data_IF_692810643611
#
_entry.id   IF_692810643611
#
_cell.length_a   1.000
_cell.length_b   1.000
_cell.length_c   1.000
_cell.angle_alpha   90.00
_cell.angle_beta   90.00
_cell.angle_gamma   90.00
#
_symmetry.space_group_name_H-M   'P 1'
#
loop_
_entity.id
_entity.type
_entity.pdbx_description
1 polymer ?
#
# COMPACT_ATOMS: atom_id res chain seq x y z
N UNK A 1 -10.78 -53.98 12.53
CA UNK A 1 -11.37 -52.67 11.47
C UNK A 1 -11.65 -51.47 13.04
N UNK A 2 -10.78 -50.90 13.16
CA UNK A 2 -11.88 -49.73 13.95
C UNK A 2 -11.61 -48.87 12.88
N UNK A 3 -12.32 -48.28 12.67
CA UNK A 3 -12.73 -47.20 11.64
C UNK A 3 -12.09 -45.76 12.12
N UNK A 4 -11.30 -45.42 11.88
CA UNK A 4 -10.38 -44.17 12.15
C UNK A 4 -11.73 -42.73 12.29
N UNK A 5 -11.87 -42.29 13.04
CA UNK A 5 -12.75 -41.28 13.04
C UNK A 5 -11.65 -40.10 12.61
N UNK A 6 -11.85 -39.69 11.79
CA UNK A 6 -11.38 -38.78 10.95
C UNK A 6 -11.79 -37.37 11.84
N UNK A 7 -10.80 -36.79 12.81
CA UNK A 7 -10.66 -35.71 13.51
C UNK A 7 -10.63 -34.48 12.83
N UNK A 8 -11.49 -33.53 12.57
CA UNK A 8 -11.96 -32.40 11.90
C UNK A 8 -10.54 -31.56 12.50
N UNK A 9 -10.09 -30.93 11.08
CA UNK A 9 -9.12 -29.95 11.35
C UNK A 9 -9.02 -28.88 11.93
N UNK A 10 -8.33 -28.47 13.34
CA UNK A 10 -8.16 -27.69 14.18
C UNK A 10 -8.32 -26.67 13.28
N UNK A 11 -9.08 -25.26 13.03
CA UNK A 11 -8.51 -24.48 11.60
C UNK A 11 -7.56 -23.42 12.85
N UNK A 12 -6.73 -23.28 12.42
CA UNK A 12 -5.78 -22.39 12.81
C UNK A 12 -6.11 -20.92 12.60
N UNK A 13 -5.69 -19.81 13.68
CA UNK A 13 -6.19 -18.70 13.32
C UNK A 13 -5.35 -17.38 13.41
N UNK A 14 -5.34 -16.82 12.59
CA UNK A 14 -4.21 -15.39 12.32
C UNK A 14 -5.15 -14.11 12.70
N UNK A 15 -4.55 -13.03 13.68
CA UNK A 15 -4.90 -12.07 13.89
C UNK A 15 -4.07 -11.48 12.83
N UNK A 16 -4.73 -9.78 12.54
CA UNK A 16 -3.78 -9.18 11.49
C UNK A 16 -4.24 -7.57 12.14
N UNK A 17 -2.72 -6.90 12.36
CA UNK A 17 -2.94 -5.72 13.30
C UNK A 17 -2.45 -5.10 12.26
N UNK A 18 -3.18 -3.76 11.58
CA UNK A 18 -2.61 -3.10 10.32
C UNK A 18 -2.80 -1.85 11.39
N UNK A 19 -1.18 -0.77 10.72
CA UNK A 19 -1.77 0.58 11.29
C UNK A 19 -2.87 1.47 10.79
N UNK A 20 -3.37 2.44 11.60
CA UNK A 20 -4.86 2.60 11.19
C UNK A 20 -4.83 3.40 10.05
N UNK A 21 -4.25 3.22 9.23
CA UNK A 21 -4.33 4.18 7.82
C UNK A 21 -4.39 3.75 6.53
N UNK A 22 -5.41 3.99 5.70
CA UNK A 22 -6.20 3.34 4.66
C UNK A 22 -4.95 2.82 3.72
N UNK A 23 -3.89 2.78 3.68
CA UNK A 23 -2.44 2.69 3.09
C UNK A 23 -2.04 1.47 3.91
N UNK A 24 -2.26 0.70 4.90
CA UNK A 24 -1.71 -0.19 5.80
C UNK A 24 -2.77 -1.29 6.04
N UNK A 25 -4.22 -0.61 6.60
CA UNK A 25 -5.48 -1.63 6.31
C UNK A 25 -5.86 -2.25 4.77
N UNK A 26 -5.89 -1.73 3.26
CA UNK A 26 -6.07 -2.43 2.87
C UNK A 26 -5.09 -3.42 2.02
N UNK A 27 -3.95 -2.82 2.17
CA UNK A 27 -2.85 -4.21 1.76
C UNK A 27 -3.02 -5.65 2.68
N UNK A 28 -3.48 -5.07 3.89
CA UNK A 28 -3.26 -6.15 5.07
C UNK A 28 -4.22 -7.21 5.16
N UNK A 29 -5.51 -6.56 4.48
CA UNK A 29 -6.92 -7.11 4.28
C UNK A 29 -7.13 -8.13 3.03
N UNK A 30 -5.88 -7.78 2.29
CA UNK A 30 -6.03 -8.35 0.70
C UNK A 30 -5.51 -9.44 1.42
N UNK A 31 -4.18 -9.28 1.75
CA UNK A 31 -3.18 -10.58 1.98
C UNK A 31 -3.96 -11.42 3.03
N UNK A 32 -4.63 -11.21 3.95
CA UNK A 32 -5.97 -11.83 5.18
C UNK A 32 -6.80 -12.68 4.15
N UNK A 33 -7.39 -11.47 3.31
CA UNK A 33 -8.85 -12.85 2.12
C UNK A 33 -7.61 -13.88 1.77
N UNK A 34 -6.03 -13.53 0.79
CA UNK A 34 -5.51 -14.82 0.30
C UNK A 34 -5.24 -15.92 1.48
N UNK A 35 -4.86 -15.42 2.85
CA UNK A 35 -4.78 -16.28 3.85
C UNK A 35 -6.35 -17.45 3.95
N UNK A 36 -7.20 -16.28 4.06
CA UNK A 36 -8.30 -17.58 4.35
C UNK A 36 -8.93 -18.18 3.16
N UNK A 37 -8.40 -17.89 1.93
CA UNK A 37 -8.81 -18.38 0.73
C UNK A 37 -8.06 -20.00 1.20
N UNK A 38 -6.94 -20.00 1.52
CA UNK A 38 -6.16 -21.13 1.76
C UNK A 38 -6.59 -22.30 3.05
N UNK A 39 -7.44 -21.69 3.75
CA UNK A 39 -8.26 -22.55 4.71
C UNK A 39 -7.78 -21.93 6.51
N UNK A 40 -6.54 -20.61 6.39
CA UNK A 40 -6.58 -19.93 7.53
C UNK A 40 -7.95 -19.28 8.36
N UNK A 41 -8.72 -18.80 9.18
CA UNK A 41 -9.18 -18.20 9.76
C UNK A 41 -8.44 -17.10 10.08
N UNK A 42 -9.41 -15.46 9.63
CA UNK A 42 -8.57 -14.73 9.81
C UNK A 42 -9.26 -13.67 10.63
N UNK A 43 -9.18 -12.66 11.79
CA UNK A 43 -9.86 -11.59 12.11
C UNK A 43 -8.88 -10.16 11.70
N UNK A 44 -9.10 -9.55 11.43
CA UNK A 44 -8.93 -8.47 11.23
C UNK A 44 -9.01 -7.22 11.97
N UNK A 45 -8.09 -6.66 12.61
CA UNK A 45 -8.48 -5.15 13.84
C UNK A 45 -8.34 -4.31 13.45
N UNK A 46 -9.46 -3.69 13.46
CA UNK A 46 -9.94 -1.87 13.00
C UNK A 46 -9.82 -1.48 13.82
N UNK A 47 -9.37 0.30 13.91
CA UNK A 47 -9.89 1.10 14.66
C UNK A 47 -10.89 2.13 14.01
N UNK A 48 -11.07 2.28 13.11
CA UNK A 48 -12.33 2.55 12.62
C UNK A 48 -13.59 2.43 12.46
N UNK A 49 -14.76 3.09 13.53
CA UNK A 49 -15.56 2.68 13.94
C UNK A 49 -16.85 3.38 12.15
N UNK A 50 -16.84 2.79 11.62
CA UNK A 50 -17.60 2.79 10.06
C UNK A 50 -19.09 1.69 10.87
N UNK A 51 -19.89 1.98 10.73
CA UNK A 51 -21.10 1.06 10.96
C UNK A 51 -21.05 0.01 9.77
N UNK A 52 -20.60 0.17 8.39
CA UNK A 52 -20.14 -0.14 7.13
C UNK A 52 -18.96 -1.61 7.63
N UNK A 53 -18.53 -1.62 8.69
CA UNK A 53 -17.34 -2.56 9.22
C UNK A 53 -18.01 -3.60 10.07
N UNK A 54 -19.27 -3.39 10.46
CA UNK A 54 -19.67 -4.58 10.60
C UNK A 54 -20.21 -5.62 9.99
N UNK A 55 -20.44 -5.70 8.84
CA UNK A 55 -20.89 -6.63 7.21
C UNK A 55 -19.43 -7.49 7.57
N UNK A 56 -19.94 -9.09 7.26
CA UNK A 56 -18.86 -10.01 7.16
C UNK A 56 -18.02 -9.68 5.72
N UNK A 57 -16.61 -9.36 5.73
CA UNK A 57 -16.59 -8.82 4.28
C UNK A 57 -15.67 -10.01 3.72
N UNK A 58 -16.72 -11.04 2.94
CA UNK A 58 -16.31 -12.23 2.90
C UNK A 58 -15.85 -13.30 4.07
N UNK A 59 -14.63 -13.90 3.67
CA UNK A 59 -14.10 -14.76 4.46
C UNK A 59 -13.10 -14.36 5.17
N UNK A 60 -13.16 -12.63 5.87
CA UNK A 60 -11.72 -12.38 6.75
C UNK A 60 -13.15 -11.65 7.73
N UNK A 61 -12.90 -12.13 9.40
CA UNK A 61 -13.72 -11.36 10.46
C UNK A 61 -13.18 -10.05 10.32
N UNK A 62 -14.07 -8.87 10.48
CA UNK A 62 -13.42 -7.45 11.24
C UNK A 62 -13.73 -7.45 12.42
N UNK A 63 -12.73 -7.55 13.65
CA UNK A 63 -13.11 -6.73 15.05
C UNK A 63 -12.55 -5.50 15.27
N UNK A 64 -13.57 -4.65 16.14
CA UNK A 64 -13.75 -3.10 15.91
C UNK A 64 -12.72 -3.11 17.49
N UNK A 65 -11.98 -2.17 17.64
CA UNK A 65 -11.22 -2.14 18.62
C UNK A 65 -11.49 -0.10 18.76
N UNK A 66 -12.43 -0.77 20.16
CA UNK A 66 -12.54 1.42 20.55
C UNK A 66 -11.58 1.92 21.08
N UNK A 67 -11.19 2.98 20.73
CA UNK A 67 -10.28 4.25 21.37
C UNK A 67 -11.25 5.31 22.21
N UNK A 68 -10.78 5.21 23.39
CA UNK A 68 -11.18 5.86 24.47
C UNK A 68 -10.19 7.38 24.68
N UNK A 69 -9.22 7.16 23.50
CA UNK A 69 -8.04 7.95 23.95
C UNK A 69 -8.34 9.68 23.48
N UNK A 70 -8.12 10.33 23.98
CA UNK A 70 -8.00 12.01 23.75
C UNK A 70 -7.52 12.73 22.79
N UNK A 71 -7.93 13.29 21.26
CA UNK A 71 -6.75 13.37 20.41
C UNK A 71 -5.19 14.34 20.87
N UNK A 72 -5.17 14.99 21.57
CA UNK A 72 -4.09 15.72 22.50
C UNK A 72 -2.47 14.65 22.76
N UNK A 73 -2.76 13.48 22.59
CA UNK A 73 -1.59 13.09 23.10
C UNK A 73 -1.10 11.98 22.09
N UNK A 74 0.42 11.46 22.69
CA UNK A 74 1.38 11.08 20.80
C UNK A 74 0.74 9.91 20.37
N UNK A 75 -0.09 9.59 19.41
CA UNK A 75 -1.23 9.34 18.64
C UNK A 75 -0.33 7.42 18.56
N UNK A 76 0.55 7.25 18.32
CA UNK A 76 1.39 5.80 18.07
C UNK A 76 2.06 5.15 19.71
N UNK A 77 1.69 6.14 20.62
CA UNK A 77 2.07 6.11 22.21
C UNK A 77 0.34 5.75 22.88
N UNK A 78 -0.58 6.20 22.20
CA UNK A 78 -1.96 5.77 22.83
C UNK A 78 -2.63 4.38 21.87
N UNK A 79 -2.25 4.66 20.62
CA UNK A 79 -2.10 2.76 19.94
C UNK A 79 -1.32 1.82 21.04
N UNK A 80 -0.10 1.59 21.06
CA UNK A 80 0.44 0.51 21.86
C UNK A 80 -0.35 0.37 23.06
N UNK A 81 -0.62 1.23 23.84
CA UNK A 81 -1.40 1.45 25.25
C UNK A 81 -2.99 0.81 24.91
N UNK A 82 -3.92 1.15 23.74
CA UNK A 82 -4.66 0.38 23.35
C UNK A 82 -5.14 -1.16 23.04
N UNK A 83 -3.76 -1.18 22.06
CA UNK A 83 -3.68 -2.36 21.49
C UNK A 83 -3.34 -3.17 22.92
N UNK A 84 -2.13 -3.00 23.82
CA UNK A 84 -1.69 -3.79 24.96
C UNK A 84 -3.06 -4.30 25.92
N UNK A 85 -4.00 -3.51 26.07
CA UNK A 85 -4.92 -4.01 26.87
C UNK A 85 -6.10 -4.65 26.00
N UNK A 86 -6.45 -4.46 24.66
CA UNK A 86 -7.19 -5.54 23.51
C UNK A 86 -6.93 -6.39 23.37
N UNK A 87 -5.95 -6.23 23.05
CA UNK A 87 -4.75 -7.73 22.51
C UNK A 87 -5.27 -9.00 23.17
N UNK A 88 -5.18 -8.81 24.03
CA UNK A 88 -5.03 -9.94 25.38
C UNK A 88 -6.32 -10.46 25.37
N UNK A 89 -7.37 -9.60 25.34
CA UNK A 89 -9.34 -10.36 25.50
C UNK A 89 -9.76 -10.57 24.25
N UNK A 90 -8.92 -10.03 23.19
CA UNK A 90 -9.42 -10.82 21.82
C UNK A 90 -9.04 -12.11 21.38
N UNK A 91 -7.87 -12.13 22.12
CA UNK A 91 -6.96 -13.59 21.66
C UNK A 91 -7.51 -14.92 23.12
N UNK A 92 -8.25 -14.23 24.15
CA UNK A 92 -8.75 -15.26 25.10
C UNK A 92 -10.48 -15.26 24.42
N UNK A 93 -11.23 -14.33 24.27
CA UNK A 93 -12.73 -14.60 23.61
C UNK A 93 -12.42 -15.24 21.87
N UNK A 94 -11.38 -15.58 21.46
CA UNK A 94 -11.30 -15.99 19.52
C UNK A 94 -10.85 -17.71 20.08
N UNK A 95 -10.23 -17.85 21.44
CA UNK A 95 -9.01 -19.32 21.66
C UNK A 95 -11.20 -20.12 22.29
N UNK A 96 -11.30 -19.17 22.91
CA UNK A 96 -13.23 -19.54 23.48
C UNK A 96 -13.81 -20.44 22.22
N UNK A 97 -13.91 -19.74 21.29
CA UNK A 97 -14.42 -20.13 20.11
C UNK A 97 -14.17 -21.75 19.44
N UNK A 98 -13.26 -22.40 19.96
CA UNK A 98 -12.37 -23.36 19.35
C UNK A 98 -11.34 -22.82 18.09
N UNK A 99 -11.17 -21.87 17.84
CA UNK A 99 -10.26 -21.35 17.22
C UNK A 99 -8.69 -20.90 17.47
N UNK A 100 -7.94 -21.55 18.11
CA UNK A 100 -7.22 -20.57 18.63
C UNK A 100 -5.95 -20.29 17.74
N UNK A 101 -5.75 -18.75 18.19
CA UNK A 101 -5.01 -17.80 17.53
C UNK A 101 -3.36 -18.56 17.86
N UNK A 102 -2.90 -18.75 16.51
CA UNK A 102 -1.29 -18.96 16.70
C UNK A 102 -0.42 -17.74 16.02
N UNK A 103 -1.02 -17.28 15.25
CA UNK A 103 -0.28 -15.81 14.90
C UNK A 103 -0.77 -14.58 14.76
N UNK A 104 0.38 -13.74 15.21
CA UNK A 104 -0.04 -12.27 15.15
C UNK A 104 0.80 -11.81 13.85
N UNK A 105 -0.08 -11.21 12.59
CA UNK A 105 0.39 -10.93 11.70
C UNK A 105 0.40 -8.81 11.86
N UNK A 106 1.34 -7.97 12.06
CA UNK A 106 1.73 -6.63 12.44
C UNK A 106 1.94 -5.85 11.96
N UNK A 107 1.66 -4.37 11.57
CA UNK A 107 2.58 -3.61 10.48
C UNK A 107 3.95 -3.07 11.08
N UNK A 108 4.88 -2.84 10.10
CA UNK A 108 6.16 -3.73 10.42
C UNK A 108 6.25 -2.12 11.16
N UNK A 109 5.77 -1.19 10.91
CA UNK A 109 6.07 0.35 11.96
C UNK A 109 5.76 0.01 13.43
N UNK A 110 5.04 -0.86 13.67
CA UNK A 110 4.43 -1.42 15.26
C UNK A 110 5.58 -2.31 15.42
N UNK A 111 6.59 -2.19 15.91
CA UNK A 111 7.78 -3.57 16.35
C UNK A 111 7.43 -3.81 17.71
N UNK A 112 6.96 -3.60 18.79
CA UNK A 112 6.41 -3.43 19.89
C UNK A 112 5.35 -4.83 19.55
N UNK A 113 4.83 -4.95 18.85
CA UNK A 113 3.28 -6.02 18.25
C UNK A 113 4.08 -7.45 18.52
N UNK A 114 4.85 -7.12 18.21
CA UNK A 114 6.28 -8.38 18.17
C UNK A 114 6.17 -8.65 19.70
N UNK A 115 6.92 -8.24 20.72
CA UNK A 115 6.93 -8.31 21.86
C UNK A 115 5.42 -8.84 22.54
N UNK A 116 4.26 -8.36 22.28
CA UNK A 116 3.15 -8.57 22.48
C UNK A 116 2.66 -10.17 22.21
N UNK A 117 3.05 -10.39 20.92
CA UNK A 117 2.92 -11.61 20.20
C UNK A 117 3.77 -12.94 21.46
N UNK A 118 4.44 -12.86 21.57
CA UNK A 118 5.30 -13.43 22.39
C UNK A 118 4.70 -13.63 23.74
N UNK A 119 4.86 -12.67 23.98
CA UNK A 119 4.35 -13.05 25.84
C UNK A 119 2.19 -13.71 25.64
N UNK A 120 2.03 -13.91 24.80
CA UNK A 120 0.92 -14.34 24.50
C UNK A 120 1.09 -15.70 23.80
N UNK A 121 2.35 -15.82 23.62
CA UNK A 121 2.80 -17.45 23.20
C UNK A 121 2.54 -17.41 21.25
N UNK A 122 1.69 -16.37 20.96
CA UNK A 122 1.75 -16.24 19.55
C UNK A 122 2.78 -16.80 18.62
N UNK A 123 3.31 -17.28 17.57
CA UNK A 123 4.21 -16.22 16.12
C UNK A 123 3.71 -15.08 16.26
N UNK A 124 4.87 -14.30 15.92
CA UNK A 124 4.75 -13.11 15.00
C UNK A 124 5.60 -13.00 13.50
N UNK A 125 4.67 -12.20 12.41
CA UNK A 125 4.96 -11.78 11.65
C UNK A 125 4.70 -10.36 11.24
N UNK A 126 5.33 -9.79 11.03
CA UNK A 126 5.48 -8.46 10.17
C UNK A 126 5.48 -8.18 8.73
N UNK A 127 4.26 -7.22 8.52
CA UNK A 127 4.13 -6.74 7.32
C UNK A 127 4.64 -5.24 6.67
N UNK A 128 5.71 -5.09 5.95
CA UNK A 128 5.62 -4.31 5.33
C UNK A 128 4.74 -3.50 4.04
N UNK A 129 4.26 -2.56 4.29
CA UNK A 129 3.18 -1.92 3.33
C UNK A 129 4.14 -0.58 2.50
N UNK A 130 5.53 -0.77 2.58
CA UNK A 130 6.03 0.12 1.45
C UNK A 130 7.07 -0.72 0.53
N UNK A 131 7.66 -0.28 -0.48
CA UNK A 131 8.74 -0.72 -0.98
C UNK A 131 9.89 -1.42 -0.30
N UNK A 132 10.53 -2.65 -0.66
CA UNK A 132 11.93 -3.21 -0.16
C UNK A 132 13.19 -1.85 -0.61
N UNK A 133 12.40 -1.78 -1.56
CA UNK A 133 13.67 -0.17 -2.12
C UNK A 133 13.64 0.69 -0.69
N UNK A 134 12.29 1.28 -0.72
CA UNK A 134 12.36 1.79 0.69
C UNK A 134 12.91 1.90 2.06
N UNK A 135 12.92 0.64 2.42
CA UNK A 135 12.80 -0.31 3.54
C UNK A 135 14.61 -0.60 3.22
N UNK A 136 14.97 -0.94 2.57
CA UNK A 136 16.47 -0.63 2.93
C UNK A 136 17.04 0.51 3.10
N UNK A 137 16.45 1.77 2.23
CA UNK A 137 17.03 3.10 2.76
C UNK A 137 16.81 3.06 4.73
N UNK A 138 16.05 2.74 4.90
CA UNK A 138 15.41 3.37 6.50
C UNK A 138 16.26 2.27 7.30
N UNK A 139 16.46 0.98 6.82
CA UNK A 139 17.85 -0.01 7.21
C UNK A 139 19.07 0.53 7.20
N UNK A 140 19.83 1.47 6.35
CA UNK A 140 21.04 2.04 6.41
C UNK A 140 21.03 3.01 6.91
N UNK A 141 19.91 3.74 7.38
CA UNK A 141 19.78 5.15 8.70
C UNK A 141 19.72 4.22 9.73
N UNK A 142 18.99 3.15 10.02
CA UNK A 142 19.26 2.09 11.56
C UNK A 142 20.50 1.92 11.74
N UNK A 143 21.29 1.47 10.36
CA UNK A 143 22.70 1.17 10.61
C UNK A 143 23.80 2.10 10.85
N UNK A 144 23.11 3.39 10.88
CA UNK A 144 23.84 4.59 11.32
C UNK A 144 24.94 4.59 9.88
N UNK A 145 24.71 3.77 8.36
CA UNK A 145 25.41 4.13 7.28
C UNK A 145 24.85 5.19 6.72
N UNK A 146 23.70 5.99 6.54
CA UNK A 146 22.88 6.86 6.19
C UNK A 146 22.56 7.65 7.41
N UNK A 147 22.94 8.78 7.31
CA UNK A 147 22.65 9.99 8.15
C UNK A 147 21.90 11.11 7.56
N UNK A 148 21.52 12.20 8.73
CA UNK A 148 20.89 13.17 7.99
C UNK A 148 21.56 14.33 8.75
N UNK A 149 22.14 15.42 8.27
CA UNK A 149 22.30 15.56 7.08
C UNK A 149 22.69 15.08 6.28
N UNK A 150 21.97 14.84 5.23
CA UNK A 150 22.71 13.62 4.24
C UNK A 150 24.13 14.33 3.73
N UNK A 151 25.35 13.56 4.07
CA UNK A 151 26.37 14.20 3.81
C UNK A 151 26.89 14.28 2.24
N UNK A 152 26.48 13.23 1.22
CA UNK A 152 27.07 12.97 -0.27
C UNK A 152 25.99 12.64 -1.23
N UNK A 153 26.06 13.29 -1.87
CA UNK A 153 25.26 12.35 -3.24
C UNK A 153 26.03 12.45 -4.48
N UNK A 154 25.65 11.19 -5.32
CA UNK A 154 24.62 10.36 -4.88
C UNK A 154 24.90 9.79 -4.12
N UNK A 155 23.99 9.30 -3.45
CA UNK A 155 23.77 8.06 -2.39
C UNK A 155 23.79 6.74 -2.65
N UNK A 156 24.94 5.87 -2.55
CA UNK A 156 25.24 4.45 -3.06
C UNK A 156 24.71 3.47 -2.51
N UNK A 157 23.60 2.45 -2.28
CA UNK A 157 23.09 1.54 -1.61
C UNK A 157 22.70 0.35 -2.21
N UNK A 158 23.16 -0.75 -1.97
CA UNK A 158 23.40 -2.05 -2.62
C UNK A 158 22.30 -2.45 -2.93
N UNK A 159 22.09 -2.61 -3.92
CA UNK A 159 20.98 -3.43 -4.92
C UNK A 159 19.87 -2.17 -5.38
N UNK A 160 20.36 -1.14 -5.20
CA UNK A 160 19.82 0.38 -5.62
C UNK A 160 20.39 1.28 -6.78
N UNK A 161 19.59 2.04 -7.64
CA UNK A 161 20.02 3.03 -8.60
C UNK A 161 20.84 3.91 -7.34
N UNK A 162 21.68 4.32 -7.98
CA UNK A 162 22.46 5.83 -7.08
C UNK A 162 21.03 6.58 -7.41
N UNK A 163 21.03 7.35 -6.23
CA UNK A 163 20.03 8.38 -5.88
C UNK A 163 20.44 9.53 -5.51
N UNK A 164 20.05 10.55 -6.39
CA UNK A 164 20.30 11.96 -5.30
C UNK A 164 19.46 12.35 -4.08
N UNK A 165 19.43 13.89 -3.84
CA UNK A 165 18.89 13.91 -2.24
C UNK A 165 17.40 14.09 -2.20
N UNK A 166 16.67 13.93 -3.51
CA UNK A 166 15.25 14.12 -3.68
C UNK A 166 14.94 12.91 -4.11
N UNK A 167 15.74 11.95 -4.12
CA UNK A 167 15.51 10.52 -4.62
C UNK A 167 14.93 9.70 -3.30
N UNK A 168 15.77 10.29 -2.56
CA UNK A 168 15.83 9.64 -0.78
C UNK A 168 13.81 10.10 -0.47
N UNK A 169 13.78 9.66 0.79
CA UNK A 169 12.22 9.45 1.62
C UNK A 169 12.57 11.13 1.83
N UNK A 170 11.55 11.94 1.68
CA UNK A 170 11.38 13.30 2.67
C UNK A 170 12.06 13.61 3.51
N UNK A 171 12.08 12.42 4.63
CA UNK A 171 12.79 12.85 5.85
C UNK A 171 14.24 13.01 6.22
N UNK A 172 15.07 12.47 4.98
CA UNK A 172 16.46 12.90 5.15
C UNK A 172 17.00 14.19 4.38
N UNK A 173 15.54 15.13 4.09
CA UNK A 173 15.88 16.62 3.62
C UNK A 173 14.76 17.57 3.81
N UNK A 174 13.61 17.20 4.29
CA UNK A 174 12.80 18.10 5.24
C UNK A 174 12.32 17.44 6.62
N UNK A 175 13.58 17.81 7.56
CA UNK A 175 13.28 17.42 8.83
C UNK A 175 12.51 17.87 9.37
N UNK A 176 12.44 19.35 9.15
CA UNK A 176 11.93 20.48 10.23
C UNK A 176 10.55 20.13 9.53
N UNK A 177 10.00 19.45 8.65
CA UNK A 177 8.07 19.23 8.49
C UNK A 177 7.71 17.94 9.42
N UNK A 178 8.95 17.20 9.42
CA UNK A 178 8.66 15.74 10.00
C UNK A 178 9.72 15.49 11.44
N UNK A 179 9.59 15.71 12.55
CA UNK A 179 11.05 15.72 13.10
C UNK A 179 11.51 14.36 13.78
N UNK A 180 9.50 13.45 13.94
CA UNK A 180 9.43 12.37 14.61
C UNK A 180 9.45 10.84 13.51
N UNK A 181 9.75 11.85 12.42
CA UNK A 181 8.65 10.80 11.23
C UNK A 181 10.02 9.62 10.92
N UNK A 182 11.39 10.12 11.29
CA UNK A 182 12.69 9.21 10.41
C UNK A 182 12.92 8.17 11.58
N UNK A 183 12.25 8.80 12.69
CA UNK A 183 12.79 7.38 14.03
C UNK A 183 11.65 6.57 14.22
N UNK A 184 10.78 7.52 13.99
CA UNK A 184 9.31 5.66 13.22
C UNK A 184 9.87 5.15 12.41
N UNK A 185 10.43 5.65 11.67
CA UNK A 185 10.74 4.20 9.99
C UNK A 185 11.56 3.76 10.48
N UNK A 186 12.67 4.01 11.09
CA UNK A 186 13.82 3.18 11.32
C UNK A 186 13.66 2.25 12.60
N UNK A 187 12.97 2.62 13.27
CA UNK A 187 12.33 1.56 14.43
C UNK A 187 11.84 0.23 14.31
N UNK A 188 11.05 0.27 12.79
CA UNK A 188 10.62 -0.83 12.26
C UNK A 188 11.95 -1.58 12.22
N UNK A 189 13.43 -1.80 12.77
CA UNK A 189 13.91 -2.99 12.30
C UNK A 189 14.53 -3.03 13.88
N UNK A 190 14.19 -2.74 14.70
CA UNK A 190 14.61 -2.87 15.83
C UNK A 190 14.63 -4.54 16.41
N UNK A 191 13.88 -5.03 16.40
CA UNK A 191 13.48 -6.56 16.47
C UNK A 191 13.36 -7.85 14.96
N UNK A 192 13.64 -6.80 13.90
CA UNK A 192 13.18 -7.47 12.68
C UNK A 192 13.82 -8.94 12.72
N UNK A 193 15.32 -8.99 13.37
CA UNK A 193 15.39 -10.04 13.09
C UNK A 193 14.91 -11.29 13.93
N UNK A 194 14.17 -11.00 14.90
CA UNK A 194 13.36 -12.00 15.64
C UNK A 194 11.82 -12.19 15.71
N UNK A 195 11.26 -11.48 14.30
CA UNK A 195 10.26 -12.02 13.89
C UNK A 195 10.28 -13.28 13.10
N UNK A 196 9.37 -14.13 12.76
CA UNK A 196 9.20 -15.59 12.45
C UNK A 196 8.96 -15.67 10.99
N UNK A 197 8.56 -14.10 10.55
CA UNK A 197 8.54 -14.02 8.62
C UNK A 197 8.32 -12.49 8.76
N UNK A 198 9.33 -12.23 7.59
CA UNK A 198 9.03 -10.91 7.52
C UNK A 198 8.40 -10.79 5.79
N UNK A 199 7.16 -9.86 5.87
CA UNK A 199 6.23 -9.59 4.62
C UNK A 199 6.82 -8.67 3.61
N UNK A 200 6.69 -8.35 2.83
CA UNK A 200 6.73 -7.40 2.19
C UNK A 200 5.78 -7.43 0.71
N UNK A 201 4.74 -6.20 1.08
CA UNK A 201 4.03 -6.05 -0.38
C UNK A 201 4.57 -5.77 -1.33
N UNK A 202 5.30 -6.63 -1.73
CA UNK A 202 6.33 -6.63 -3.17
C UNK A 202 5.76 -8.00 -3.58
N UNK A 203 6.86 -7.73 -4.95
CA UNK A 203 7.04 -9.42 -5.50
C UNK A 203 8.40 -9.55 -6.13
N UNK A 204 9.22 -10.76 -6.00
CA UNK A 204 10.87 -11.02 -6.51
C UNK A 204 10.78 -10.48 -7.85
N UNK A 205 10.05 -10.83 -9.43
CA UNK A 205 9.92 -10.09 -10.52
C UNK A 205 10.58 -8.39 -10.27
N UNK A 206 9.87 -7.67 -9.55
CA UNK A 206 9.75 -6.05 -9.59
C UNK A 206 11.14 -5.13 -8.44
N UNK A 207 11.92 -6.24 -7.37
CA UNK A 207 12.73 -5.80 -6.58
C UNK A 207 13.90 -7.08 -6.52
N UNK A 208 13.87 -7.79 -6.98
CA UNK A 208 14.70 -8.60 -7.33
C UNK A 208 15.96 -8.75 -6.30
N UNK A 209 16.75 -7.73 -6.62
CA UNK A 209 17.91 -7.33 -6.35
C UNK A 209 18.12 -6.75 -5.02
N UNK A 210 17.43 -5.77 -4.66
CA UNK A 210 17.18 -5.41 -3.28
C UNK A 210 16.23 -6.76 -2.39
N UNK A 211 16.09 -7.47 -2.67
CA UNK A 211 15.06 -8.40 -2.10
C UNK A 211 16.26 -9.49 -1.41
N UNK A 212 17.10 -9.53 -2.40
CA UNK A 212 17.94 -10.27 -2.34
C UNK A 212 19.06 -9.98 -1.23
N UNK A 213 19.45 -8.92 -1.40
CA UNK A 213 20.00 -7.77 -0.69
C UNK A 213 19.87 -7.91 0.99
N UNK A 214 19.08 -7.51 1.16
CA UNK A 214 17.75 -7.36 2.24
C UNK A 214 18.33 -9.27 2.70
N UNK A 215 17.57 -10.05 2.26
CA UNK A 215 17.78 -11.66 2.56
C UNK A 215 18.99 -12.09 2.87
N UNK A 216 20.16 -11.65 2.29
CA UNK A 216 21.50 -12.21 2.55
C UNK A 216 22.00 -11.64 3.75
N UNK A 217 21.17 -10.36 4.95
CA UNK A 217 21.36 -10.15 6.27
C UNK A 217 20.54 -11.13 7.21
N UNK A 218 20.33 -12.30 6.59
CA UNK A 218 19.85 -13.31 7.39
C UNK A 218 18.07 -13.25 7.60
N UNK A 219 17.16 -12.36 7.08
CA UNK A 219 15.97 -11.93 7.56
C UNK A 219 15.34 -12.72 6.81
N UNK A 220 14.20 -13.16 7.58
CA UNK A 220 13.03 -14.69 6.34
C UNK A 220 12.12 -13.59 5.67
N UNK A 221 12.74 -13.18 4.71
CA UNK A 221 11.74 -12.41 4.15
C UNK A 221 10.83 -12.64 2.93
N UNK A 222 9.56 -12.30 2.80
CA UNK A 222 8.84 -13.07 1.95
C UNK A 222 7.94 -12.27 1.27
N UNK A 223 8.28 -11.96 -0.01
CA UNK A 223 7.58 -11.45 -1.16
C UNK A 223 5.78 -11.77 -1.53
N UNK A 224 5.02 -11.16 -0.88
CA UNK A 224 3.75 -11.80 -0.55
C UNK A 224 2.59 -10.99 -1.79
N UNK A 225 3.30 -9.71 -2.80
CA UNK A 225 2.48 -8.55 -3.12
C UNK A 225 2.16 -9.01 -4.77
N UNK A 226 1.48 -8.30 -5.58
CA UNK A 226 0.77 -7.21 -5.10
C UNK A 226 -0.36 -7.53 -4.22
N UNK A 227 -0.31 -6.58 -2.89
CA UNK A 227 -1.69 -7.09 -2.22
C UNK A 227 -2.49 -6.60 -2.44
N UNK A 228 -3.17 -6.45 -4.13
CA UNK A 228 -4.73 -5.90 -4.65
C UNK A 228 -5.51 -7.10 -4.92
N UNK A 229 -7.07 -7.17 -5.13
CA UNK A 229 -7.78 -7.81 -4.77
C UNK A 229 -7.33 -8.90 -6.27
N UNK A 230 -7.75 -10.25 -6.07
CA UNK A 230 -7.73 -11.65 -6.54
C UNK A 230 -8.39 -11.11 -8.10
N UNK A 231 -9.77 -10.69 -8.14
CA UNK A 231 -10.10 -10.34 -9.60
C UNK A 231 -9.28 -9.63 -10.27
N UNK A 232 -8.56 -8.78 -10.02
CA UNK A 232 -7.91 -7.63 -11.13
C UNK A 232 -6.32 -9.02 -11.29
N UNK A 233 -6.11 -9.81 -10.72
CA UNK A 233 -4.82 -10.56 -11.00
C UNK A 233 -5.02 -11.95 -11.48
N UNK A 234 -5.56 -12.89 -11.03
CA UNK A 234 -5.29 -14.57 -11.22
C UNK A 234 -6.87 -14.58 -10.92
N UNK A 235 -7.75 -14.05 -10.41
CA UNK A 235 -9.05 -14.12 -10.20
C UNK A 235 -9.52 -16.04 -9.32
N UNK A 236 -8.53 -16.03 -8.71
CA UNK A 236 -9.09 -17.22 -7.97
C UNK A 236 -9.61 -16.82 -6.89
N UNK A 237 -9.75 -15.88 -6.69
CA UNK A 237 -10.70 -15.86 -5.51
C UNK A 237 -12.18 -14.73 -6.17
N UNK A 238 -13.37 -15.65 -6.35
CA UNK A 238 -14.35 -15.00 -7.07
C UNK A 238 -14.88 -13.64 -6.53
N UNK A 239 -15.18 -13.80 -5.09
CA UNK A 239 -16.46 -12.85 -4.91
C UNK A 239 -15.04 -11.04 -4.21
N UNK A 240 -13.94 -11.48 -4.64
CA UNK A 240 -12.50 -10.65 -4.06
C UNK A 240 -12.70 -9.52 -5.14
N UNK A 241 -13.29 -8.68 -5.14
CA UNK A 241 -13.77 -7.38 -6.30
C UNK A 241 -12.87 -6.08 -5.30
N UNK A 242 -13.51 -6.28 -3.87
CA UNK A 242 -13.41 -4.63 -3.17
C UNK A 242 -12.02 -4.50 -2.52
N UNK A 243 -11.43 -3.57 -3.11
CA UNK A 243 -10.07 -3.47 -2.40
C UNK A 243 -9.91 -2.66 -0.94
N UNK A 244 -11.02 -2.56 -0.08
CA UNK A 244 -10.31 -2.47 1.44
C UNK A 244 -11.95 -1.10 2.05
N UNK A 245 -11.62 -1.35 3.04
CA UNK A 245 -12.15 -0.29 4.16
C UNK A 245 -12.31 1.43 3.37
N UNK A 246 -13.23 1.74 2.87
CA UNK A 246 -12.95 3.03 1.94
C UNK A 246 -13.65 4.02 3.34
N UNK A 247 -12.63 4.76 3.33
CA UNK A 247 -12.97 5.89 4.95
C UNK A 247 -14.17 7.07 4.03
N UNK A 248 -14.35 7.17 2.34
CA UNK A 248 -15.24 8.08 1.93
C UNK A 248 -16.07 7.21 1.24
N UNK A 249 -17.62 7.33 1.23
CA UNK A 249 -18.35 6.88 0.25
C UNK A 249 -18.15 7.25 -1.00
N UNK A 250 -17.59 5.94 -2.09
CA UNK A 250 -17.62 6.33 -3.44
C UNK A 250 -18.84 6.94 -4.73
N UNK A 251 -18.45 7.46 -5.30
CA UNK A 251 -19.56 8.35 -6.57
C UNK A 251 -19.25 7.05 -7.42
N UNK A 252 -19.40 5.75 -7.18
CA UNK A 252 -19.13 4.60 -8.27
C UNK A 252 -19.52 5.00 -9.63
N UNK A 253 -20.73 4.62 -9.46
CA UNK A 253 -22.03 4.61 -10.66
C UNK A 253 -21.91 5.37 -11.79
N UNK A 254 -21.46 7.11 -11.04
CA UNK A 254 -21.44 8.13 -12.03
C UNK A 254 -20.21 7.81 -12.78
N UNK A 255 -19.04 7.69 -11.73
CA UNK A 255 -17.98 7.70 -12.39
C UNK A 255 -17.15 6.66 -13.82
N UNK A 256 -18.42 5.36 -13.37
CA UNK A 256 -17.83 4.59 -14.42
C UNK A 256 -18.68 4.77 -15.55
N UNK A 257 -20.10 5.56 -15.37
CA UNK A 257 -20.71 5.56 -16.81
C UNK A 257 -20.32 6.59 -17.58
N UNK A 258 -19.40 7.73 -16.88
CA UNK A 258 -18.89 8.86 -17.65
C UNK A 258 -17.52 8.03 -18.38
N UNK A 259 -16.88 7.35 -17.81
CA UNK A 259 -15.45 6.44 -18.26
C UNK A 259 -16.31 5.94 -19.35
N UNK A 260 -17.08 4.81 -19.16
CA UNK A 260 -17.82 4.09 -20.58
C UNK A 260 -17.92 4.70 -21.74
N UNK A 261 -18.29 6.05 -21.84
CA UNK A 261 -18.21 6.76 -22.81
C UNK A 261 -16.86 7.66 -23.01
N UNK A 262 -16.23 7.35 -22.85
CA UNK A 262 -14.82 7.54 -23.37
C UNK A 262 -14.50 6.70 -24.10
N UNK A 263 -13.08 7.03 -25.26
CA UNK A 263 -12.11 6.11 -26.03
C UNK A 263 -11.00 5.41 -25.28
N UNK A 264 -10.70 4.49 -25.61
CA UNK A 264 -9.44 3.40 -24.93
C UNK A 264 -8.64 4.72 -24.61
N UNK A 265 -7.56 4.75 -23.58
CA UNK A 265 -6.62 5.55 -23.66
C UNK A 265 -6.40 6.71 -23.02
N UNK A 266 -7.99 7.73 -23.63
CA UNK A 266 -8.37 8.49 -23.74
C UNK A 266 -8.07 9.36 -22.21
N UNK A 267 -8.48 9.48 -21.34
CA UNK A 267 -8.45 9.52 -19.54
C UNK A 267 -7.38 10.07 -19.26
N UNK A 268 -7.22 10.91 -18.27
CA UNK A 268 -6.23 11.01 -17.41
C UNK A 268 -6.75 10.30 -16.05
N UNK A 269 -6.67 9.73 -15.42
CA UNK A 269 -6.90 9.47 -13.49
C UNK A 269 -5.75 10.32 -13.32
N UNK A 270 -6.33 11.46 -12.10
CA UNK A 270 -5.58 12.30 -10.92
C UNK A 270 -6.11 11.69 -9.54
N UNK A 271 -5.19 11.43 -8.99
CA UNK A 271 -5.30 11.27 -7.07
C UNK A 271 -3.87 11.39 -6.67
N UNK A 272 -3.99 11.97 -5.72
CA UNK A 272 -2.87 12.36 -4.77
C UNK A 272 -3.15 11.75 -3.28
N UNK A 273 -4.07 10.33 -3.25
CA UNK A 273 -4.06 9.72 -1.98
C UNK A 273 -4.52 10.59 -0.77
N UNK A 274 -5.10 9.78 0.32
CA UNK A 274 -6.04 10.18 1.28
C UNK A 274 -5.29 11.14 2.42
N UNK A 275 -4.14 11.29 1.70
CA UNK A 275 -3.41 12.30 3.33
C UNK A 275 -2.41 13.31 2.39
N UNK A 276 -2.35 13.55 1.55
CA UNK A 276 -1.63 14.68 0.37
C UNK A 276 -2.71 15.39 1.01
N UNK A 277 -2.14 17.06 1.33
CA UNK A 277 -3.07 18.44 1.41
C UNK A 277 -2.34 19.11 0.26
N UNK A 278 -2.54 20.19 -0.74
CA UNK A 278 -2.13 20.85 -1.35
C UNK A 278 -1.95 21.99 -1.41
N UNK A 279 -1.56 22.96 -1.57
CA UNK A 279 -1.48 24.28 -1.29
C UNK A 279 -2.52 24.83 -2.56
N UNK A 280 -2.99 25.71 -2.26
CA UNK A 280 -3.78 26.72 -3.47
C UNK A 280 -3.11 26.41 -4.73
N UNK A 281 -1.91 27.03 -4.78
CA UNK A 281 -0.92 27.35 -5.56
C UNK A 281 -0.68 26.53 -6.44
N UNK A 282 -0.13 25.46 -6.35
CA UNK A 282 0.18 24.06 -6.94
C UNK A 282 -1.40 23.54 -7.54
N UNK A 283 -2.37 23.24 -6.74
CA UNK A 283 -3.99 22.96 -6.87
C UNK A 283 -4.12 23.65 -8.23
N UNK A 284 -4.26 24.98 -8.58
CA UNK A 284 -4.17 25.62 -9.72
C UNK A 284 -3.18 25.59 -10.59
N UNK A 285 -2.13 25.44 -10.87
CA UNK A 285 -0.81 24.68 -11.60
C UNK A 285 -1.62 23.55 -11.97
N UNK A 286 -2.11 22.61 -11.55
CA UNK A 286 -2.24 21.41 -12.08
C UNK A 286 -3.43 21.25 -12.64
N UNK A 287 -4.62 22.01 -12.37
CA UNK A 287 -5.97 22.77 -13.20
C UNK A 287 -5.31 22.86 -14.44
N UNK A 288 -4.86 24.34 -14.72
CA UNK A 288 -4.49 24.45 -15.46
C UNK A 288 -3.31 24.10 -16.67
N UNK A 289 -2.67 22.94 -15.93
CA UNK A 289 -1.73 21.34 -16.98
C UNK A 289 -3.15 20.58 -17.31
N UNK A 290 -3.98 20.14 -16.68
CA UNK A 290 -5.08 19.63 -17.03
C UNK A 290 -5.95 20.15 -18.13
N UNK A 291 -6.16 21.59 -17.82
CA UNK A 291 -7.05 21.58 -18.83
C UNK A 291 -6.31 22.19 -20.81
N UNK A 292 -4.53 22.38 -20.26
CA UNK A 292 -3.85 22.88 -21.04
C UNK A 292 -3.45 21.38 -22.07
N UNK A 293 -3.71 20.59 -21.25
CA UNK A 293 -3.60 18.80 -21.54
C UNK A 293 -4.30 18.67 -23.04
N UNK A 294 -5.79 19.12 -22.79
CA UNK A 294 -6.73 19.05 -23.55
C UNK A 294 -7.56 17.52 -24.07
N UNK A 295 -6.78 16.43 -22.55
CA UNK A 295 -6.85 14.92 -22.79
C UNK A 295 -8.24 15.46 -22.12
N UNK A 296 -9.38 14.15 -21.77
CA UNK A 296 -10.28 13.96 -20.99
C UNK A 296 -9.70 13.55 -19.63
N UNK A 297 -10.70 14.44 -18.75
CA UNK A 297 -9.64 13.62 -17.39
C UNK A 297 -10.37 13.10 -16.46
N UNK A 298 -10.57 12.39 -15.06
CA UNK A 298 -11.28 12.30 -14.10
C UNK A 298 -10.59 12.94 -12.52
N UNK A 299 -10.55 13.92 -12.13
CA UNK A 299 -9.93 14.30 -10.77
C UNK A 299 -10.57 14.11 -9.22
N UNK A 300 -9.78 13.53 -8.35
CA UNK A 300 -10.39 13.19 -7.21
C UNK A 300 -10.07 14.63 -6.10
N UNK A 301 -10.81 15.59 -5.96
CA UNK A 301 -10.32 16.49 -5.24
C UNK A 301 -11.46 16.49 -4.28
N UNK A 302 -10.49 16.00 -3.01
CA UNK A 302 -11.54 15.98 -1.45
C UNK A 302 -12.25 17.57 -1.57
N UNK A 303 -13.46 16.74 -0.94
CA UNK A 303 -14.33 18.38 0.10
C UNK A 303 -13.50 19.18 0.60
N UNK A 304 -12.74 19.07 1.38
CA UNK A 304 -11.79 19.88 1.98
C UNK A 304 -11.09 20.81 1.22
N UNK A 305 -10.71 20.08 0.40
CA UNK A 305 -10.06 20.60 -0.57
C UNK A 305 -10.67 21.60 -2.09
N UNK A 306 -11.82 21.54 -2.55
CA UNK A 306 -12.74 21.99 -3.12
C UNK A 306 -12.51 23.74 -3.29
N UNK A 307 -12.51 24.30 -2.44
CA UNK A 307 -12.50 25.37 -2.58
C UNK A 307 -11.03 26.32 -3.19
N UNK A 308 -9.97 25.21 -3.35
CA UNK A 308 -8.76 25.75 -3.55
C UNK A 308 -8.68 25.63 -5.21
N UNK A 309 -9.73 24.91 -6.12
CA UNK A 309 -9.84 24.96 -7.36
C UNK A 309 -9.99 26.46 -8.16
N UNK A 310 -9.14 26.63 -8.87
CA UNK A 310 -9.52 27.88 -9.56
C UNK A 310 -11.16 28.32 -10.02
N UNK A 311 -11.49 29.56 -10.10
CA UNK A 311 -12.52 30.02 -10.22
C UNK A 311 -13.82 29.60 -11.80
N UNK A 312 -14.48 29.08 -11.51
CA UNK A 312 -15.21 28.20 -12.63
C UNK A 312 -14.49 27.32 -13.18
N UNK A 313 -13.45 26.71 -12.57
CA UNK A 313 -12.32 25.56 -13.45
C UNK A 313 -13.77 24.55 -13.80
N UNK A 314 -14.55 23.57 -12.83
CA UNK A 314 -15.62 22.88 -13.08
C UNK A 314 -16.62 23.15 -14.28
N UNK A 315 -16.79 24.62 -14.63
CA UNK A 315 -17.92 24.97 -15.99
C UNK A 315 -17.32 24.78 -17.11
N UNK A 316 -15.82 25.57 -16.88
CA UNK A 316 -15.19 25.28 -18.24
C UNK A 316 -14.95 24.15 -18.58
N UNK A 317 -14.40 23.31 -17.43
CA UNK A 317 -14.39 22.18 -18.56
C UNK A 317 -15.24 21.16 -17.88
N UNK A 318 -16.63 21.02 -17.73
CA UNK A 318 -17.37 19.97 -17.65
C UNK A 318 -17.54 19.18 -19.47
N UNK A 319 -17.08 19.72 -20.15
CA UNK A 319 -17.25 18.50 -21.14
C UNK A 319 -16.20 17.59 -21.46
N UNK A 320 -15.00 18.03 -20.82
CA UNK A 320 -14.05 17.36 -20.49
C UNK A 320 -13.57 16.19 -19.47
N UNK A 321 -13.47 16.80 -18.09
CA UNK A 321 -13.23 16.64 -17.20
C UNK A 321 -14.12 16.35 -16.34
N UNK A 322 -14.31 15.25 -14.91
CA UNK A 322 -14.80 15.12 -13.91
C UNK A 322 -14.17 15.01 -13.15
N UNK A 323 -14.68 16.20 -11.81
CA UNK A 323 -14.17 16.39 -10.49
C UNK A 323 -14.96 15.20 -9.85
N UNK A 324 -14.60 14.70 -8.47
CA UNK A 324 -15.29 13.62 -7.56
C UNK A 324 -14.39 14.35 -6.02
N UNK A 325 -15.20 13.63 -5.02
CA UNK A 325 -14.92 13.73 -4.33
C UNK A 325 -13.99 12.45 -3.35
N UNK A 326 -14.64 11.11 -4.08
CA UNK A 326 -14.57 9.74 -4.09
C UNK A 326 -14.31 8.89 -4.96
N UNK A 327 -13.58 8.28 -5.34
CA UNK A 327 -14.14 7.05 -6.54
C UNK A 327 -13.32 5.56 -5.96
N UNK A 328 -13.77 4.31 -6.93
CA UNK A 328 -13.17 3.13 -6.27
C UNK A 328 -11.69 3.42 -7.39
N UNK A 329 -11.21 3.86 -6.52
CA UNK A 329 -9.60 4.08 -7.88
C UNK A 329 -9.01 2.88 -8.39
N UNK A 330 -9.58 1.52 -8.05
CA UNK A 330 -8.97 0.41 -8.40
C UNK A 330 -9.32 -0.06 -9.57
N UNK A 331 -10.67 0.16 -9.88
CA UNK A 331 -12.12 -0.28 -10.58
C UNK A 331 -11.51 1.26 -11.99
N UNK A 332 -11.60 2.00 -11.55
CA UNK A 332 -11.25 3.56 -12.30
C UNK A 332 -9.74 3.10 -13.06
N UNK A 333 -8.76 2.68 -12.34
CA UNK A 333 -7.41 1.95 -12.85
C UNK A 333 -7.57 1.03 -13.57
N UNK A 334 -8.73 -0.05 -13.51
CA UNK A 334 -8.56 -1.17 -14.32
C UNK A 334 -9.76 -0.77 -15.62
N UNK A 335 -9.86 0.72 -16.21
CA UNK A 335 -11.46 0.82 -16.78
C UNK A 335 -10.32 1.01 -18.48
N UNK A 336 -10.81 0.59 -19.46
CA UNK A 336 -9.96 0.77 -20.43
C UNK A 336 -9.94 1.96 -21.20
N UNK A 337 -10.85 3.38 -20.55
CA UNK A 337 -10.71 4.68 -21.17
C UNK A 337 -9.10 5.63 -20.46
N UNK A 338 -9.06 4.66 -19.18
CA UNK A 338 -7.80 5.15 -18.81
C UNK A 338 -6.16 5.41 -19.26
N UNK A 339 -5.84 6.28 -19.77
CA UNK A 339 -4.76 6.76 -20.59
C UNK A 339 -3.57 7.04 -19.77
N UNK A 340 -3.43 7.25 -18.71
CA UNK A 340 -2.85 7.78 -17.44
C UNK A 340 -3.39 8.12 -16.30
N UNK A 341 -2.46 7.57 -15.03
CA UNK A 341 -2.29 8.03 -13.77
C UNK A 341 -1.38 9.03 -13.42
N UNK A 342 -1.74 10.50 -12.84
CA UNK A 342 -1.27 11.22 -12.51
C UNK A 342 -1.38 11.28 -10.88
N UNK A 343 0.18 10.45 -9.99
CA UNK A 343 0.00 10.56 -8.71
C UNK A 343 1.19 10.57 -8.07
N UNK A 344 1.01 10.21 -6.51
CA UNK A 344 1.67 11.20 -5.44
C UNK A 344 2.77 9.68 -5.84
N UNK A 345 2.58 8.65 -5.99
CA UNK A 345 3.35 7.44 -6.31
C UNK A 345 3.37 7.04 -4.39
N UNK A 346 2.63 7.28 -3.67
CA UNK A 346 2.39 6.23 -2.28
C UNK A 346 2.20 4.89 -2.95
N UNK A 347 2.72 3.70 -1.95
CA UNK A 347 3.04 2.39 -2.36
C UNK A 347 1.88 2.13 -3.22
N UNK A 348 0.76 1.69 -2.39
CA UNK A 348 -0.05 0.99 -3.22
C UNK A 348 -0.94 1.51 -4.19
N UNK A 349 -0.81 2.57 -4.65
CA UNK A 349 -1.42 3.33 -5.65
C UNK A 349 -0.23 2.75 -7.19
N UNK A 350 1.12 3.43 -6.30
CA UNK A 350 1.88 2.41 -7.40
C UNK A 350 1.54 0.85 -7.89
N UNK A 351 1.87 0.45 -6.89
CA UNK A 351 0.89 -1.18 -7.01
C UNK A 351 -0.14 -1.68 -7.59
N UNK A 352 -1.06 -0.31 -7.64
CA UNK A 352 -2.46 -0.85 -8.39
C UNK A 352 -1.61 -0.30 -9.99
N UNK A 353 -1.00 0.42 -10.12
CA UNK A 353 -0.99 1.03 -11.67
C UNK A 353 0.16 0.35 -12.18
N UNK A 354 1.04 -0.82 -11.68
CA UNK A 354 2.01 -1.57 -12.37
C UNK A 354 1.15 -2.79 -12.49
N UNK A 355 0.11 -3.05 -11.34
CA UNK A 355 -0.34 -4.52 -11.51
C UNK A 355 -2.06 -4.06 -12.88
N UNK A 356 -2.49 -3.23 -13.01
CA UNK A 356 -2.97 -2.96 -13.95
C UNK A 356 -2.17 -2.49 -15.60
N UNK A 357 -1.33 -2.08 -15.65
CA UNK A 357 -0.43 -1.78 -16.47
C UNK A 357 -0.55 -0.52 -17.36
N UNK A 358 -1.07 0.37 -15.95
CA UNK A 358 -1.28 1.88 -16.04
C UNK A 358 -0.16 2.45 -16.05
N UNK A 359 0.32 3.64 -17.08
CA UNK A 359 1.31 4.95 -17.18
C UNK A 359 0.84 5.44 -16.11
N UNK A 360 2.22 6.06 -15.83
CA UNK A 360 2.29 7.02 -14.84
C UNK A 360 3.00 8.39 -14.88
N UNK A 361 2.43 10.07 -14.76
CA UNK A 361 2.85 11.24 -14.38
C UNK A 361 2.84 10.62 -13.05
N UNK A 362 3.98 10.82 -12.66
CA UNK A 362 4.87 10.37 -11.39
C UNK A 362 4.87 12.59 -10.42
N UNK A 363 4.05 12.39 -9.53
CA UNK A 363 4.63 13.78 -8.36
C UNK A 363 4.16 13.80 -6.90
N UNK A 364 5.72 13.31 -6.26
CA UNK A 364 5.89 12.85 -5.11
C UNK A 364 5.08 13.98 -4.22
N UNK A 365 4.70 13.56 -3.03
CA UNK A 365 4.64 14.72 -1.96
C UNK A 365 5.36 15.13 -1.10
N UNK A 366 5.43 13.49 -0.48
CA UNK A 366 6.47 13.70 1.30
C UNK A 366 6.81 11.97 1.22
N UNK A 367 7.18 12.09 2.26
CA UNK A 367 7.48 10.39 2.63
C UNK A 367 8.75 9.87 1.72
N UNK A 368 8.25 8.71 1.32
CA UNK A 368 8.92 7.73 0.69
C UNK A 368 8.25 7.71 -1.02
N UNK A 369 7.74 8.68 -1.31
CA UNK A 369 6.78 9.11 -2.48
C UNK A 369 8.02 9.32 -3.29
N UNK A 370 9.10 10.14 -2.78
CA UNK A 370 9.90 10.26 -3.79
C UNK A 370 11.01 9.42 -4.68
N UNK A 371 11.37 8.17 -3.81
CA UNK A 371 12.16 7.15 -4.50
C UNK A 371 11.07 6.08 -4.95
N UNK A 372 9.63 5.92 -4.69
CA UNK A 372 8.77 5.29 -5.27
C UNK A 372 9.11 5.76 -6.78
N UNK A 373 8.34 7.17 -7.17
CA UNK A 373 8.49 8.01 -8.31
C UNK A 373 9.93 7.60 -9.32
N UNK A 374 11.21 7.75 -8.03
CA UNK A 374 12.57 7.55 -8.84
C UNK A 374 12.65 6.35 -9.84
N UNK A 375 11.89 5.42 -8.65
CA UNK A 375 11.73 3.42 -9.29
C UNK A 375 10.58 3.80 -10.70
N UNK A 376 9.67 4.23 -10.78
CA UNK A 376 8.69 4.36 -11.56
C UNK A 376 9.10 4.94 -12.73
N UNK A 377 10.02 5.95 -13.16
CA UNK A 377 10.50 6.64 -13.73
C UNK A 377 11.87 6.30 -14.37
N UNK A 378 13.17 5.62 -13.86
CA UNK A 378 14.34 5.04 -13.63
C UNK A 378 14.26 4.17 -14.30
N UNK A 379 13.65 2.97 -13.19
CA UNK A 379 14.02 1.94 -13.04
C UNK A 379 13.01 0.95 -13.48
N UNK A 380 11.86 1.11 -13.37
CA UNK A 380 10.63 0.20 -14.57
C UNK A 380 10.26 0.61 -15.38
N UNK A 381 10.16 2.15 -15.74
CA UNK A 381 10.37 3.10 -16.63
C UNK A 381 8.87 2.81 -17.29
N UNK A 382 8.06 3.16 -16.24
CA UNK A 382 6.54 2.84 -16.58
C UNK A 382 6.02 4.09 -16.14
N UNK A 383 6.59 5.38 -15.92
CA UNK A 383 6.16 7.15 -16.05
C UNK A 383 7.11 7.93 -16.03
N UNK A 384 7.16 9.11 -15.79
CA UNK A 384 7.74 10.27 -16.18
C UNK A 384 7.27 10.72 -14.62
N UNK A 385 8.79 11.48 -13.78
CA UNK A 385 8.41 12.02 -12.98
C UNK A 385 8.45 13.82 -13.22
N UNK A 386 7.43 14.80 -12.78
CA UNK A 386 7.64 15.75 -12.76
C UNK A 386 8.57 16.92 -12.35
N UNK A 387 8.77 17.86 -13.01
CA UNK A 387 9.97 18.31 -12.31
C UNK A 387 9.19 19.93 -11.14
N UNK A 388 10.02 20.15 -10.34
CA UNK A 388 9.80 21.37 -9.86
C UNK A 388 10.55 22.86 -10.34
N UNK A 389 9.95 24.20 -9.89
CA UNK A 389 10.34 24.99 -10.07
C UNK A 389 11.65 25.52 -8.73
N UNK A 390 12.27 26.96 -8.77
CA UNK A 390 12.74 27.02 -7.58
C UNK A 390 11.82 27.14 -6.75
N UNK A 391 10.77 27.71 -6.60
CA UNK A 391 9.68 27.62 -5.55
C UNK A 391 9.00 26.40 -5.08
N UNK A 392 9.54 25.03 -5.83
CA UNK A 392 9.04 23.39 -5.29
C UNK A 392 8.25 23.45 -5.88
N UNK A 393 7.35 24.01 -6.86
CA UNK A 393 5.89 24.22 -7.40
C UNK A 393 6.38 23.37 -8.76
N UNK A 394 5.61 22.62 -9.22
CA UNK A 394 5.35 21.91 -10.94
C UNK A 394 4.40 22.83 -11.37
N UNK A 395 4.77 23.02 -12.50
CA UNK A 395 4.38 23.94 -13.14
C UNK A 395 3.21 23.65 -13.87
N UNK A 396 1.86 24.48 -14.60
CA UNK A 396 1.23 23.67 -15.48
C UNK A 396 1.58 23.62 -17.09
N UNK A 397 2.89 23.95 -17.81
CA UNK A 397 3.81 23.50 -18.38
C UNK A 397 4.43 22.36 -17.87
N UNK A 398 4.74 22.11 -16.82
CA UNK A 398 6.01 20.77 -16.78
C UNK A 398 4.50 19.91 -16.94
N UNK A 399 3.06 20.28 -16.41
CA UNK A 399 2.49 18.77 -16.24
C UNK A 399 1.65 18.59 -17.75
N UNK A 400 1.28 19.81 -18.20
CA UNK A 400 1.30 19.43 -19.42
C UNK A 400 1.85 18.22 -20.60
N UNK A 401 3.33 18.31 -20.28
CA UNK A 401 4.49 18.04 -21.45
C UNK A 401 4.36 16.55 -20.46
N UNK A 402 4.56 16.81 -19.55
CA UNK A 402 4.59 14.93 -18.92
C UNK A 402 3.32 14.18 -19.37
N UNK A 403 2.07 15.25 -18.88
CA UNK A 403 0.98 14.07 -19.40
C UNK A 403 0.84 13.75 -20.67
N UNK A 404 1.33 14.65 -22.09
CA UNK A 404 1.51 14.06 -23.48
C UNK A 404 2.37 13.90 -23.66
N UNK A 405 3.67 13.33 -22.90
CA UNK A 405 4.72 12.35 -22.94
C UNK A 405 4.56 10.75 -22.83
N UNK A 406 3.60 11.13 -21.61
CA UNK A 406 3.31 9.68 -21.12
C UNK A 406 1.72 9.41 -21.97
N UNK A 407 1.26 10.07 -22.13
CA UNK A 407 -0.10 9.33 -23.26
C UNK A 407 -0.15 8.91 -24.40
N UNK A 408 1.11 9.77 -25.42
CA UNK A 408 1.96 9.42 -26.65
C UNK A 408 2.96 8.42 -27.04
N UNK A 409 3.60 8.33 -25.29
CA UNK A 409 4.91 7.34 -25.56
C UNK A 409 4.68 6.05 -25.50
N UNK A 410 5.92 5.32 -25.89
CA UNK A 410 6.54 3.73 -25.65
C UNK A 410 5.89 3.28 -24.04
N UNK A 411 5.96 4.18 -23.01
CA UNK A 411 5.73 3.40 -21.55
C UNK A 411 5.47 2.80 -21.28
N UNK A 412 3.97 2.80 -22.25
CA UNK A 412 2.43 1.42 -21.98
C UNK A 412 3.44 0.15 -22.08
N UNK A 413 4.41 0.17 -23.22
CA UNK A 413 4.70 -1.32 -23.49
C UNK A 413 5.27 -1.84 -22.41
N UNK A 414 6.24 -1.00 -21.19
CA UNK A 414 7.06 -1.54 -19.82
C UNK A 414 5.70 -1.49 -18.95
N UNK A 415 4.92 -1.28 -19.20
CA UNK A 415 3.47 -1.14 -18.15
C UNK A 415 3.30 -2.81 -18.27
N UNK A 416 2.91 -3.07 -19.82
CA UNK A 416 2.52 -4.32 -19.77
C UNK A 416 3.59 -5.46 -19.22
N UNK A 417 4.58 -5.04 -19.92
CA UNK A 417 5.92 -6.15 -18.69
C UNK A 417 5.26 -6.42 -17.49
N UNK A 418 5.47 -5.17 -16.87
CA UNK A 418 5.05 -5.01 -15.42
C UNK A 418 3.87 -5.81 -14.42
N UNK A 419 3.01 -5.34 -15.72
CA UNK A 419 1.29 -5.87 -15.04
C UNK A 419 1.43 -7.36 -15.61
N UNK A 420 1.91 -7.97 -16.55
CA UNK A 420 1.87 -9.44 -16.53
C UNK A 420 2.51 -9.98 -15.69
N UNK A 421 4.07 -9.58 -15.39
CA UNK A 421 5.07 -10.31 -13.85
C UNK A 421 4.35 -10.17 -12.67
N UNK A 422 3.47 -9.12 -12.51
CA UNK A 422 1.86 -8.92 -11.31
C UNK A 422 1.62 -9.78 -11.10
N UNK A 423 0.67 -10.37 -12.41
CA UNK A 423 -0.18 -11.55 -12.31
C UNK A 423 0.73 -12.99 -11.76
N UNK A 424 1.55 -13.10 -12.92
CA UNK A 424 2.27 -14.28 -13.04
C UNK A 424 2.83 -14.62 -11.24
N UNK A 425 3.40 -13.69 -10.72
CA UNK A 425 3.54 -13.61 -9.29
C UNK A 425 2.72 -14.05 -8.10
N UNK A 426 0.94 -14.06 -8.50
CA UNK A 426 0.25 -14.19 -7.85
C UNK A 426 -0.87 -15.29 -8.45
N UNK A 427 -0.48 -15.93 -9.68
CA UNK A 427 -1.15 -16.93 -9.86
C UNK A 427 -0.52 -18.12 -9.11
N UNK A 428 -0.98 -19.58 -9.27
CA UNK A 428 -1.04 -20.60 -8.88
C UNK A 428 0.65 -21.09 -9.22
N UNK A 429 1.29 -21.30 -8.21
CA UNK A 429 2.65 -21.63 -8.51
C UNK A 429 3.28 -20.18 -8.70
N UNK A 430 3.01 -19.12 -8.55
CA UNK A 430 3.53 -18.07 -8.41
C UNK A 430 4.39 -17.53 -7.37
N UNK A 431 5.44 -16.89 -7.76
CA UNK A 431 6.48 -16.48 -6.56
C UNK A 431 5.84 -15.90 -5.18
N UNK A 432 4.77 -15.15 -5.36
CA UNK A 432 4.30 -14.80 -4.12
C UNK A 432 3.59 -15.77 -3.35
N UNK A 433 2.34 -16.20 -4.73
CA UNK A 433 1.43 -17.52 -4.02
C UNK A 433 2.81 -18.52 -3.01
N UNK A 434 3.33 -18.91 -3.90
CA UNK A 434 4.57 -20.17 -3.56
C UNK A 434 4.99 -19.65 -1.34
N UNK A 435 5.42 -18.07 -1.33
CA UNK A 435 5.45 -17.51 -0.47
C UNK A 435 4.43 -17.81 0.74
N UNK A 436 3.11 -17.18 0.50
CA UNK A 436 1.72 -17.39 0.90
C UNK A 436 1.52 -18.91 1.27
N UNK A 437 1.72 -20.39 0.55
CA UNK A 437 1.60 -21.35 0.82
C UNK A 437 2.34 -21.79 2.27
N UNK A 438 4.05 -21.55 1.70
CA UNK A 438 4.72 -22.18 2.69
C UNK A 438 4.45 -20.89 4.18
N UNK A 439 3.96 -20.11 4.32
CA UNK A 439 3.58 -19.34 5.45
C UNK A 439 2.20 -20.43 6.01
N UNK A 440 1.19 -20.55 5.22
CA UNK A 440 0.15 -21.45 5.59
C UNK A 440 0.74 -22.80 5.77
N UNK A 441 1.38 -23.24 5.30
CA UNK A 441 1.56 -24.66 5.45
C UNK A 441 2.75 -24.73 6.83
N UNK A 442 3.46 -23.94 7.16
CA UNK A 442 4.20 -23.82 8.64
C UNK A 442 3.30 -23.62 9.32
N UNK A 443 2.55 -23.01 9.34
CA UNK A 443 1.47 -22.26 10.43
C UNK A 443 0.83 -23.51 10.76
N UNK A 444 0.13 -24.06 10.11
CA UNK A 444 -0.85 -25.23 10.32
C UNK A 444 -0.37 -26.24 10.52
N UNK A 445 1.12 -27.07 10.00
CA UNK A 445 1.90 -28.24 11.03
C UNK A 445 2.14 -27.44 12.03
N UNK A 446 2.45 -26.67 12.48
CA UNK A 446 2.51 -25.82 14.41
C UNK A 446 1.62 -26.34 15.03
N UNK A 447 0.56 -25.82 13.81
CA UNK A 447 -0.81 -26.03 15.35
C UNK A 447 -1.26 -27.67 15.50
N UNK A 448 -0.68 -28.59 14.78
CA UNK A 448 -1.11 -29.85 15.46
C UNK A 448 0.14 -30.65 16.12
N UNK A 449 1.61 -29.93 16.00
CA UNK A 449 3.07 -30.31 16.86
C UNK A 449 2.48 -29.89 18.73
N UNK A 450 2.16 -28.70 18.76
CA UNK A 450 1.15 -28.63 20.16
C UNK A 450 0.32 -29.11 20.87
N UNK A 451 -0.19 -29.84 20.28
CA UNK A 451 -1.83 -30.54 20.83
C UNK A 451 -1.16 -32.06 20.70
N UNK A 452 -0.17 -32.94 21.27
CA UNK A 452 0.51 -33.79 21.18
C UNK A 452 1.15 -34.07 22.22
#
# INVERSE_FOLDING_TARGET
MKTEQYRPFTETHVLALPLPFQGHINPMLQFSKRLASKGLKVTLLTFIDNQITKTKNGSVNIEFISSDANEEDDYFQNLKSIVSVKLPEIVAKISESGFPVSCLIYDSIMPWALDMARELGLFGACLFTQSCAVSNIYYKANEGKLRTPVEKVPVSIEGMPLLDLYDLPSFFFDLENYPTSLNLLTNQFLNLGDADWVFFNTFNGLEDEVINRMTARQFPIKPIGPSIPSMFLDKRIQENKEYGLNLYKPNIESCMKWLDSRETFSVIYVSFGSLCIMGEKQMEEIAFGLKRSNHYFLWVVRESEEEKLPSNFVEETMEKGMIVTWCNQLEVLAHKSIGCFMTHCGWNSTMEALSLGVPMVAMPQWCDQTTNAKFVADVWRTGIRVKVDEEGIVTKEEIEMCLKEVMEGEIRKNCEKWKKLAKEAMEEDGSSDKNIEEFVAKLMATSHITKM
#
